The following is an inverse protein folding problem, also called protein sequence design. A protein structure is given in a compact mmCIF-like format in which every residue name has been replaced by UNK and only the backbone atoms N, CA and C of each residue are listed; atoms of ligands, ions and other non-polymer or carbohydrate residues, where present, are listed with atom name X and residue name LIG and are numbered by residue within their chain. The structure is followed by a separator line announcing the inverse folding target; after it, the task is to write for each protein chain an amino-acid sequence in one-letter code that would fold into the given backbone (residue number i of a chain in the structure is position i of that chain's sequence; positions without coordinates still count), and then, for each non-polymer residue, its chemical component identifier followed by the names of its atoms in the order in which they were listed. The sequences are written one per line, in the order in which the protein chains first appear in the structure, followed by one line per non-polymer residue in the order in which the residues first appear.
data_IF_170392292991
#
_entry.id   IF_170392292991
#
_cell.length_a   1.000
_cell.length_b   1.000
_cell.length_c   1.000
_cell.angle_alpha   90.00
_cell.angle_beta   90.00
_cell.angle_gamma   90.00
#
_symmetry.space_group_name_H-M   'P 1'
#
loop_
_entity.id
_entity.type
_entity.pdbx_description
1 polymer ?
#
# COMPACT_ATOMS: atom_id res chain seq x y z
N UNK A 1 14.38 71.26 -15.58
CA UNK A 1 15.05 69.92 -14.79
C UNK A 1 14.73 68.67 -14.77
N UNK A 2 14.83 67.78 -16.00
CA UNK A 2 14.00 66.40 -15.84
C UNK A 2 15.27 65.14 -15.33
N UNK A 3 14.10 64.72 -14.47
CA UNK A 3 15.06 63.77 -13.66
C UNK A 3 15.48 62.75 -14.58
N UNK A 4 17.10 62.10 -14.31
CA UNK A 4 17.05 61.31 -15.48
C UNK A 4 16.13 59.62 -15.08
N UNK A 5 15.55 59.16 -16.15
CA UNK A 5 14.49 58.06 -16.51
C UNK A 5 15.44 57.08 -15.46
N UNK A 6 14.83 55.89 -14.58
CA UNK A 6 15.11 54.70 -14.01
C UNK A 6 16.10 53.61 -15.48
N UNK A 7 16.91 53.77 -15.77
CA UNK A 7 17.68 52.52 -16.07
C UNK A 7 16.80 51.24 -15.51
N UNK A 8 16.18 49.86 -16.18
CA UNK A 8 16.11 48.59 -15.51
C UNK A 8 17.17 48.45 -14.78
N UNK A 9 17.17 47.33 -14.02
CA UNK A 9 18.23 46.73 -13.02
C UNK A 9 18.65 45.61 -13.87
N UNK A 10 19.48 45.30 -14.45
CA UNK A 10 20.28 44.03 -15.06
C UNK A 10 19.39 42.52 -14.58
N UNK A 11 19.03 41.71 -14.81
CA UNK A 11 18.17 40.50 -13.92
C UNK A 11 19.51 39.88 -13.60
N UNK A 12 18.80 39.26 -12.17
CA UNK A 12 19.89 38.58 -11.87
C UNK A 12 19.75 36.82 -12.30
N UNK A 13 21.10 36.21 -12.26
CA UNK A 13 21.12 34.82 -12.93
C UNK A 13 20.36 33.65 -12.48
N UNK A 14 19.65 34.41 -10.73
CA UNK A 14 18.56 33.49 -10.23
C UNK A 14 17.34 33.67 -11.07
N UNK A 15 17.06 35.05 -11.82
CA UNK A 15 15.76 35.36 -12.28
C UNK A 15 15.93 34.94 -13.96
N UNK A 16 17.00 34.87 -14.37
CA UNK A 16 17.07 34.08 -15.94
C UNK A 16 17.02 32.15 -15.41
N UNK A 17 16.90 31.57 -14.72
CA UNK A 17 16.84 30.40 -14.07
C UNK A 17 15.20 30.43 -14.32
N UNK A 18 14.98 31.52 -13.18
CA UNK A 18 13.51 30.95 -12.69
C UNK A 18 12.67 30.97 -14.46
N UNK A 19 12.59 32.01 -14.96
CA UNK A 19 12.08 32.20 -16.07
C UNK A 19 12.51 31.70 -17.31
N UNK A 20 13.45 30.57 -16.98
CA UNK A 20 14.08 29.65 -17.86
C UNK A 20 12.83 28.42 -17.74
N UNK A 21 13.06 27.94 -16.32
CA UNK A 21 12.23 26.72 -15.96
C UNK A 21 10.72 27.28 -15.96
N UNK A 22 10.19 28.41 -15.60
CA UNK A 22 8.89 29.01 -16.31
C UNK A 22 8.49 27.97 -17.73
N UNK A 23 9.34 29.18 -18.71
CA UNK A 23 9.03 28.96 -20.01
C UNK A 23 9.27 27.64 -20.47
N UNK A 24 9.96 26.43 -19.95
CA UNK A 24 9.76 25.03 -20.29
C UNK A 24 9.15 24.38 -19.91
N UNK A 25 8.34 25.05 -18.59
CA UNK A 25 7.14 23.98 -18.39
C UNK A 25 5.63 24.61 -18.57
N UNK A 26 5.91 26.03 -19.12
CA UNK A 26 5.16 26.16 -19.76
C UNK A 26 4.92 25.45 -21.23
N UNK A 27 5.72 25.43 -22.03
CA UNK A 27 6.40 24.62 -23.12
C UNK A 27 5.83 23.27 -23.32
N UNK A 28 6.07 22.45 -22.08
CA UNK A 28 5.65 21.11 -21.90
C UNK A 28 4.50 20.59 -21.29
N UNK A 29 3.67 21.73 -20.77
CA UNK A 29 2.42 21.17 -20.07
C UNK A 29 1.15 21.60 -20.92
N UNK A 30 1.33 22.87 -21.67
CA UNK A 30 0.63 23.82 -22.23
C UNK A 30 -1.04 24.50 -21.53
N UNK A 31 -0.76 24.35 -20.60
CA UNK A 31 -1.56 25.43 -19.19
C UNK A 31 -1.56 26.58 -19.11
N UNK A 32 -2.28 27.33 -18.26
CA UNK A 32 -1.83 28.65 -17.93
C UNK A 32 -1.66 28.42 -16.96
N UNK A 33 -0.32 28.84 -16.65
CA UNK A 33 0.55 29.21 -15.23
C UNK A 33 0.22 30.36 -14.11
N UNK A 34 -0.74 30.33 -13.29
CA UNK A 34 -0.63 31.61 -12.18
C UNK A 34 0.73 31.59 -11.14
N UNK A 35 1.33 33.18 -11.47
CA UNK A 35 2.73 32.78 -10.43
C UNK A 35 2.44 33.61 -8.80
N UNK A 36 2.29 32.90 -8.00
CA UNK A 36 1.99 33.27 -6.93
C UNK A 36 3.05 34.16 -6.00
N UNK A 37 4.17 33.81 -6.01
CA UNK A 37 5.37 34.35 -5.91
C UNK A 37 6.82 33.64 -6.01
N UNK A 38 7.37 33.97 -6.97
CA UNK A 38 8.87 34.03 -7.36
C UNK A 38 9.37 35.26 -6.25
N UNK A 39 9.69 33.94 -5.22
CA UNK A 39 10.71 34.75 -3.86
C UNK A 39 12.24 34.96 -5.22
N UNK A 40 11.98 36.47 -5.51
CA UNK A 40 13.31 36.74 -5.90
C UNK A 40 14.62 36.32 -5.24
N UNK A 41 14.65 35.95 -3.92
CA UNK A 41 15.48 34.86 -2.97
C UNK A 41 16.21 33.53 -2.82
N UNK A 42 14.64 32.81 -3.58
CA UNK A 42 15.03 31.59 -3.50
C UNK A 42 14.60 30.74 -5.04
N UNK A 43 15.13 29.52 -5.21
CA UNK A 43 15.58 28.80 -6.16
C UNK A 43 14.46 27.92 -6.25
N UNK A 44 13.03 28.78 -6.05
CA UNK A 44 11.40 27.80 -5.89
C UNK A 44 10.26 28.18 -6.80
N UNK A 45 9.97 27.86 -7.73
CA UNK A 45 8.87 27.84 -8.80
C UNK A 45 7.36 27.51 -8.46
N UNK A 46 6.66 27.76 -7.44
CA UNK A 46 5.51 27.15 -7.54
C UNK A 46 4.61 27.13 -8.84
N UNK A 47 4.38 26.46 -9.57
CA UNK A 47 3.09 26.56 -10.82
C UNK A 47 1.87 25.66 -10.07
N UNK A 48 0.82 26.46 -10.19
CA UNK A 48 -1.10 25.99 -10.59
C UNK A 48 -1.21 25.51 -11.79
N UNK A 49 -1.41 24.01 -11.71
CA UNK A 49 -2.54 24.24 -12.83
C UNK A 49 -3.80 24.12 -12.95
N UNK A 50 -4.75 24.10 -13.86
CA UNK A 50 -5.88 23.99 -13.49
C UNK A 50 -6.46 21.94 -13.50
N UNK A 51 -7.55 22.22 -13.23
CA UNK A 51 -7.99 20.28 -13.16
C UNK A 51 -8.24 19.23 -14.55
N UNK A 52 -7.27 18.78 -15.05
CA UNK A 52 -7.15 18.54 -16.58
C UNK A 52 -5.43 18.25 -17.15
N UNK A 53 -4.30 18.48 -15.92
CA UNK A 53 -2.89 17.73 -16.07
C UNK A 53 -3.00 16.06 -15.74
N UNK A 54 -2.85 15.86 -17.39
CA UNK A 54 -2.62 13.98 -17.26
C UNK A 54 -1.46 13.86 -16.84
N UNK A 55 -1.51 12.66 -15.60
CA UNK A 55 -0.29 12.26 -14.98
C UNK A 55 0.91 11.95 -16.03
N UNK A 56 0.57 11.87 -17.28
CA UNK A 56 1.66 12.04 -18.33
C UNK A 56 1.94 13.31 -18.73
N UNK A 57 1.57 14.01 -18.43
CA UNK A 57 2.25 15.39 -18.46
C UNK A 57 3.00 15.54 -16.70
N UNK A 58 2.60 15.35 -15.95
CA UNK A 58 3.43 15.25 -14.71
C UNK A 58 4.55 14.85 -14.48
N UNK A 59 4.75 13.00 -14.97
CA UNK A 59 5.43 12.42 -15.51
C UNK A 59 6.79 12.78 -16.31
N UNK A 60 6.09 13.67 -17.55
CA UNK A 60 7.40 14.42 -18.37
C UNK A 60 7.68 15.30 -17.42
N UNK A 61 7.58 16.05 -16.72
CA UNK A 61 8.06 17.40 -16.26
C UNK A 61 8.70 16.94 -15.07
N UNK A 62 8.27 15.81 -14.18
CA UNK A 62 9.23 15.31 -13.15
C UNK A 62 10.86 15.04 -13.93
N UNK A 63 10.22 14.04 -14.91
CA UNK A 63 11.73 13.86 -16.09
C UNK A 63 12.61 15.19 -16.50
N UNK A 64 11.70 15.81 -16.99
CA UNK A 64 12.56 16.78 -17.65
C UNK A 64 13.23 17.88 -16.32
N UNK A 65 12.80 17.93 -15.26
CA UNK A 65 13.51 18.46 -13.53
C UNK A 65 14.31 17.90 -13.53
N UNK A 66 14.09 16.21 -13.11
CA UNK A 66 15.41 15.49 -12.70
C UNK A 66 16.75 15.41 -13.93
N UNK A 67 16.69 15.83 -15.40
CA UNK A 67 17.42 15.85 -16.53
C UNK A 67 18.55 17.20 -16.28
N UNK A 68 17.58 18.37 -15.13
CA UNK A 68 18.42 19.46 -15.07
C UNK A 68 18.74 19.50 -13.75
N UNK A 69 18.92 18.43 -13.13
CA UNK A 69 19.48 18.35 -11.85
C UNK A 69 18.33 19.20 -10.93
N UNK A 70 17.02 19.41 -11.27
CA UNK A 70 16.11 20.22 -10.62
C UNK A 70 15.16 19.16 -9.82
N UNK A 71 14.84 19.61 -8.48
CA UNK A 71 13.47 18.87 -7.58
C UNK A 71 12.39 19.08 -7.63
N UNK A 72 11.49 18.43 -8.22
CA UNK A 72 9.61 18.70 -8.68
C UNK A 72 9.26 17.75 -7.49
N UNK A 73 8.32 18.94 -6.69
CA UNK A 73 7.26 18.10 -5.23
C UNK A 73 5.56 18.76 -6.44
N UNK A 74 4.97 18.04 -6.11
CA UNK A 74 3.62 18.22 -6.65
C UNK A 74 3.03 17.83 -5.10
N UNK A 75 1.80 18.87 -4.97
CA UNK A 75 0.72 18.36 -3.75
C UNK A 75 -0.52 18.77 -4.72
N UNK A 76 -1.51 18.14 -4.41
CA UNK A 76 -3.01 18.63 -4.47
C UNK A 76 -3.67 19.76 -3.53
N UNK A 77 -3.83 20.94 -3.65
CA UNK A 77 -4.39 21.68 -2.50
C UNK A 77 -6.08 22.65 -3.78
N UNK A 78 -7.07 22.01 -2.69
CA UNK A 78 -8.26 22.79 -3.43
C UNK A 78 -8.53 22.19 -4.66
N UNK A 79 -8.45 21.32 -5.50
CA UNK A 79 -8.51 20.77 -6.77
C UNK A 79 -7.42 21.44 -7.78
N UNK A 80 -6.51 22.57 -6.90
CA UNK A 80 -5.59 22.79 -8.20
C UNK A 80 -4.02 21.77 -7.82
N UNK A 81 -3.17 21.62 -9.10
CA UNK A 81 -2.13 21.08 -8.50
C UNK A 81 -1.17 22.22 -8.33
N UNK A 82 -0.67 22.19 -7.27
CA UNK A 82 0.35 22.89 -6.78
C UNK A 82 1.85 22.11 -6.84
N UNK A 83 2.76 22.66 -7.84
CA UNK A 83 4.40 22.12 -8.26
C UNK A 83 4.96 22.73 -7.93
N UNK A 84 5.90 22.39 -7.18
CA UNK A 84 6.98 23.13 -6.65
C UNK A 84 8.64 22.76 -7.07
N UNK A 85 8.89 23.44 -7.70
CA UNK A 85 10.12 23.37 -8.55
C UNK A 85 11.42 23.95 -7.91
N UNK A 86 12.39 23.19 -7.39
CA UNK A 86 13.60 23.47 -6.58
C UNK A 86 15.00 23.31 -7.24
N UNK A 87 16.05 24.68 -7.50
CA UNK A 87 17.44 24.20 -7.92
C UNK A 87 17.71 24.77 -7.59
N UNK A 88 18.78 23.58 -6.33
CA UNK A 88 19.92 24.50 -6.07
C UNK A 88 19.98 23.04 -4.23
N UNK A 89 21.17 23.17 -3.53
CA UNK A 89 21.02 22.21 -2.49
C UNK A 89 20.05 22.61 -1.58
N UNK A 90 19.05 21.57 -1.42
CA UNK A 90 18.31 21.75 0.02
C UNK A 90 18.63 21.95 1.53
N UNK A 91 18.41 23.01 1.80
CA UNK A 91 19.14 23.00 3.34
C UNK A 91 17.72 22.30 4.26
N UNK A 92 17.92 20.69 4.21
CA UNK A 92 17.01 20.45 5.27
C UNK A 92 17.36 20.11 7.49
N UNK A 93 16.58 20.38 7.81
CA UNK A 93 16.99 20.26 9.43
C UNK A 93 16.37 18.97 9.87
N UNK A 94 17.36 18.68 10.48
CA UNK A 94 16.92 17.33 11.31
C UNK A 94 16.32 17.59 12.40
N UNK A 95 14.83 16.47 12.14
CA UNK A 95 14.22 17.02 12.87
C UNK A 95 14.25 16.78 14.99
N UNK A 96 15.17 16.11 14.84
CA UNK A 96 15.44 15.81 16.32
C UNK A 96 16.69 16.48 16.91
N UNK A 97 17.26 17.33 16.23
CA UNK A 97 18.61 18.17 16.63
C UNK A 97 18.88 19.58 16.14
N UNK A 98 17.84 19.92 15.05
CA UNK A 98 18.26 21.34 14.53
C UNK A 98 19.27 21.40 13.82
N UNK A 99 20.30 21.09 13.83
CA UNK A 99 21.21 21.26 12.89
C UNK A 99 21.21 21.02 11.40
N UNK A 100 21.76 22.31 10.93
CA UNK A 100 21.64 22.39 9.21
C UNK A 100 22.50 21.04 8.33
N UNK A 101 21.82 20.22 7.92
CA UNK A 101 22.23 19.53 7.13
C UNK A 101 22.79 20.29 5.65
N UNK A 102 24.17 20.27 5.25
CA UNK A 102 24.66 20.37 3.74
C UNK A 102 24.05 19.13 2.90
N UNK A 103 23.68 18.71 2.26
CA UNK A 103 24.12 17.90 1.23
C UNK A 103 24.47 18.37 0.13
N UNK A 104 26.05 18.34 0.23
CA UNK A 104 26.68 18.75 -1.15
C UNK A 104 26.88 17.25 -1.95
N UNK A 105 26.98 17.64 -3.29
CA UNK A 105 27.65 16.70 -3.96
C UNK A 105 28.83 15.85 -4.04
N UNK A 106 29.60 15.86 -2.97
CA UNK A 106 30.56 15.42 -2.69
C UNK A 106 30.81 13.90 -2.44
N UNK A 107 29.49 13.40 -2.24
CA UNK A 107 29.09 12.32 -1.47
C UNK A 107 29.53 10.99 -2.82
N UNK A 108 29.77 10.92 -3.75
CA UNK A 108 29.46 9.88 -5.09
C UNK A 108 30.57 9.68 -6.39
N UNK A 109 31.88 10.15 -5.97
CA UNK A 109 32.55 9.62 -7.18
C UNK A 109 33.92 9.45 -6.05
N UNK A 110 35.15 8.43 -6.17
CA UNK A 110 36.13 8.02 -5.88
C UNK A 110 37.22 8.97 -6.86
N UNK A 111 38.00 9.52 -6.07
CA UNK A 111 39.18 10.22 -6.49
C UNK A 111 39.96 9.43 -7.26
N UNK A 112 39.64 9.26 -8.49
CA UNK A 112 41.02 9.44 -9.44
C UNK A 112 41.10 10.62 -10.49
N UNK A 113 42.32 11.39 -10.37
CA UNK A 113 43.02 12.14 -11.72
C UNK A 113 43.64 11.37 -12.04
N UNK A 114 42.84 11.55 -13.60
CA UNK A 114 44.38 11.72 -14.88
C UNK A 114 44.15 13.04 -15.61
N UNK A 115 45.10 13.14 -16.13
CA UNK A 115 45.83 14.09 -16.99
C UNK A 115 44.54 14.52 -18.36
N UNK A 116 44.36 15.84 -18.27
CA UNK A 116 44.37 16.69 -19.97
C UNK A 116 44.66 15.71 -20.86
N UNK A 117 43.54 15.99 -21.62
CA UNK A 117 43.39 15.82 -23.06
C UNK A 117 41.70 15.41 -23.55
N UNK A 118 41.32 16.38 -24.50
CA UNK A 118 40.36 16.16 -24.80
C UNK A 118 39.34 14.62 -25.25
N UNK A 119 37.93 15.05 -24.85
CA UNK A 119 37.29 13.99 -25.13
C UNK A 119 35.91 13.90 -25.63
N UNK A 120 35.37 13.66 -26.77
CA UNK A 120 34.10 14.45 -27.37
C UNK A 120 32.70 13.73 -26.67
N UNK A 121 31.14 13.88 -27.31
CA UNK A 121 29.95 13.67 -26.43
C UNK A 121 29.58 11.79 -26.74
N UNK A 122 30.16 11.30 -27.49
CA UNK A 122 30.32 10.30 -27.86
C UNK A 122 30.95 9.13 -26.76
N UNK A 123 31.44 9.26 -26.02
CA UNK A 123 32.41 8.61 -25.05
C UNK A 123 31.38 8.41 -24.02
N UNK A 124 30.62 9.06 -23.25
CA UNK A 124 29.97 9.00 -22.25
C UNK A 124 28.84 7.92 -22.15
N UNK A 125 28.54 7.22 -23.41
CA UNK A 125 27.59 6.40 -23.87
C UNK A 125 27.75 5.00 -23.89
N UNK A 126 29.58 4.32 -23.18
CA UNK A 126 29.43 3.65 -22.64
C UNK A 126 29.55 2.48 -21.08
N UNK A 127 29.76 3.49 -20.37
CA UNK A 127 30.10 3.04 -18.98
C UNK A 127 28.83 3.01 -17.90
N UNK A 128 27.36 2.84 -18.32
CA UNK A 128 26.44 2.70 -17.95
C UNK A 128 25.80 1.14 -17.91
N UNK A 129 26.66 0.19 -18.22
CA UNK A 129 26.39 -1.28 -17.77
C UNK A 129 27.61 -2.19 -17.15
N UNK A 130 27.29 -2.25 -15.76
CA UNK A 130 28.05 -2.51 -14.79
C UNK A 130 27.31 -2.43 -13.23
N UNK A 131 26.69 -3.39 -13.08
CA UNK A 131 25.66 -3.90 -11.38
C UNK A 131 27.19 -4.47 -10.44
N UNK A 132 26.87 -4.02 -9.53
CA UNK A 132 27.77 -4.36 -8.15
C UNK A 132 26.89 -4.12 -7.30
N UNK A 133 27.12 -4.92 -5.87
CA UNK A 133 26.31 -5.25 -5.19
C UNK A 133 25.80 -4.74 -3.73
N UNK A 134 24.98 -4.62 -2.98
CA UNK A 134 24.31 -4.19 -1.91
C UNK A 134 25.50 -5.15 -0.73
N UNK A 135 26.14 -4.70 -0.15
CA UNK A 135 27.00 -5.21 1.19
C UNK A 135 26.20 -4.47 2.20
N UNK A 136 25.64 -5.43 3.09
CA UNK A 136 24.63 -5.38 3.91
C UNK A 136 26.00 -4.95 5.03
N UNK A 137 25.65 -3.98 6.14
CA UNK A 137 26.62 -3.54 7.30
C UNK A 137 25.56 -3.79 8.16
N UNK A 138 25.99 -5.00 8.67
CA UNK A 138 25.07 -5.37 10.40
C UNK A 138 26.35 -4.71 11.51
N UNK A 139 24.85 -3.97 12.71
CA UNK A 139 25.41 -3.62 13.56
C UNK A 139 25.47 -4.64 14.50
N UNK A 140 26.28 -5.01 15.66
CA UNK A 140 26.13 -6.34 16.42
C UNK A 140 25.37 -5.17 17.84
N UNK A 141 25.22 -6.07 18.97
CA UNK A 141 24.87 -5.56 20.10
C UNK A 141 25.09 -6.80 20.59
N UNK A 142 25.86 -6.98 21.38
CA UNK A 142 26.04 -8.11 22.66
C UNK A 142 25.10 -7.89 24.00
N UNK A 143 24.22 -9.50 23.84
CA UNK A 143 23.96 -9.42 26.04
C UNK A 143 22.98 -10.38 25.95
N UNK A 144 22.99 -11.76 25.63
CA UNK A 144 22.89 -12.65 26.82
C UNK A 144 22.74 -13.39 28.12
N UNK A 145 21.78 -13.41 29.06
CA UNK A 145 21.98 -14.11 30.54
C UNK A 145 20.97 -15.29 30.35
N UNK A 146 21.40 -16.17 30.78
CA UNK A 146 20.46 -17.32 30.97
C UNK A 146 20.32 -17.97 32.51
N UNK A 147 19.34 -18.07 32.83
CA UNK A 147 19.15 -18.87 34.12
C UNK A 147 17.64 -19.89 34.17
N UNK A 148 17.43 -20.86 34.49
CA UNK A 148 16.49 -21.94 33.65
C UNK A 148 15.77 -22.62 35.05
N UNK A 149 14.82 -23.90 33.94
CA UNK A 149 13.51 -24.32 34.75
C UNK A 149 13.19 -25.05 35.85
N UNK A 150 11.80 -25.00 36.36
CA UNK A 150 11.14 -25.78 36.58
C UNK A 150 9.62 -26.19 36.99
N UNK A 151 9.16 -26.68 35.94
CA UNK A 151 7.72 -27.53 36.79
C UNK A 151 6.81 -28.07 35.82
N UNK A 152 6.88 -29.44 36.15
CA UNK A 152 5.84 -30.22 35.25
C UNK A 152 4.31 -30.10 35.87
N UNK A 153 3.31 -30.02 35.15
CA UNK A 153 2.54 -31.35 35.02
C UNK A 153 1.20 -30.78 34.31
N UNK A 154 0.21 -32.33 33.49
CA UNK A 154 -0.61 -32.43 32.91
C UNK A 154 -0.39 -32.37 31.39
N UNK A 155 -1.35 -33.45 31.20
CA UNK A 155 -1.45 -33.64 29.52
C UNK A 155 -2.19 -32.86 28.75
N UNK A 156 -1.55 -31.81 27.86
CA UNK A 156 -1.98 -30.53 27.17
C UNK A 156 -2.46 -31.68 25.97
N UNK A 157 -3.66 -31.81 25.68
CA UNK A 157 -4.22 -32.22 24.30
C UNK A 157 -3.51 -31.88 23.41
N UNK A 158 -2.42 -32.54 22.02
CA UNK A 158 -1.57 -32.11 20.95
C UNK A 158 -3.04 -30.94 20.52
N UNK A 159 -2.64 -29.90 20.82
CA UNK A 159 -3.12 -28.68 20.38
C UNK A 159 -2.08 -27.92 19.35
N UNK A 160 -2.23 -28.89 17.77
CA UNK A 160 -1.42 -28.21 16.61
C UNK A 160 -0.80 -26.61 17.04
N UNK A 161 0.04 -26.67 17.25
CA UNK A 161 1.44 -25.80 17.53
C UNK A 161 1.06 -24.55 16.48
N UNK A 162 0.46 -23.45 16.36
CA UNK A 162 0.36 -22.79 15.65
C UNK A 162 1.87 -21.90 15.58
N UNK A 163 1.88 -21.62 14.05
CA UNK A 163 3.57 -21.31 13.99
C UNK A 163 3.68 -19.93 14.50
N UNK A 164 4.76 -19.26 15.12
CA UNK A 164 5.06 -18.24 15.61
C UNK A 164 5.00 -17.30 14.84
N UNK A 165 4.54 -17.64 13.31
CA UNK A 165 4.08 -15.81 12.75
C UNK A 165 2.96 -16.46 12.09
N UNK A 166 2.05 -15.91 11.79
CA UNK A 166 0.45 -15.76 11.41
C UNK A 166 0.94 -15.05 9.74
N UNK A 167 -0.18 -15.52 9.04
CA UNK A 167 0.07 -14.83 7.95
C UNK A 167 -2.13 -14.29 8.39
N UNK A 168 -2.12 -12.93 8.44
CA UNK A 168 -3.54 -12.31 7.55
C UNK A 168 -4.34 -12.76 6.40
N UNK A 169 -4.93 -13.79 6.23
CA UNK A 169 -5.41 -14.50 4.93
C UNK A 169 -7.03 -14.37 4.95
N UNK A 170 -7.24 -13.09 5.62
CA UNK A 170 -9.12 -12.42 5.43
C UNK A 170 -9.55 -12.68 4.14
N UNK A 171 -8.49 -11.77 3.04
CA UNK A 171 -8.96 -11.49 1.51
C UNK A 171 -9.39 -13.27 1.28
N UNK A 172 -10.42 -12.95 0.33
CA UNK A 172 -11.18 -14.11 -0.73
C UNK A 172 -10.19 -14.98 -1.50
N UNK A 173 -9.37 -14.14 -1.81
CA UNK A 173 -8.18 -14.37 -3.21
C UNK A 173 -7.00 -15.43 -2.58
N UNK A 174 -6.92 -15.44 -1.02
CA UNK A 174 -5.78 -16.86 -0.54
C UNK A 174 -6.72 -18.06 -0.29
N UNK A 175 -6.05 -19.10 -0.90
CA UNK A 175 -6.76 -20.07 -1.26
C UNK A 175 -5.41 -21.66 -1.04
N UNK A 176 -6.03 -22.43 -0.81
CA UNK A 176 -4.96 -23.74 -1.09
C UNK A 176 -5.54 -24.51 -2.14
N UNK A 177 -4.60 -24.54 -2.87
CA UNK A 177 -4.89 -25.60 -4.16
C UNK A 177 -4.93 -26.68 -3.88
N UNK A 178 -5.68 -27.94 -4.64
CA UNK A 178 -6.20 -28.97 -4.70
C UNK A 178 -4.67 -29.76 -4.12
N UNK A 179 -4.03 -31.03 -3.18
CA UNK A 179 -2.71 -31.18 -3.34
C UNK A 179 -1.63 -30.54 -2.86
N UNK A 180 -1.89 -29.45 -1.93
CA UNK A 180 -0.85 -28.55 -1.66
C UNK A 180 -1.00 -27.98 -0.44
N UNK A 181 -0.26 -28.08 0.50
CA UNK A 181 -0.42 -27.91 1.99
C UNK A 181 -0.48 -25.79 1.99
N UNK A 182 -0.46 -25.09 1.36
CA UNK A 182 -0.06 -23.87 1.53
C UNK A 182 -0.73 -23.29 1.34
N UNK A 183 -1.01 -21.95 1.43
CA UNK A 183 -2.23 -20.95 1.02
C UNK A 183 -0.85 -20.17 -0.16
N UNK A 184 -1.92 -20.03 -1.61
CA UNK A 184 -1.54 -18.94 -2.32
C UNK A 184 -2.33 -18.23 -2.15
N UNK A 185 -1.84 -16.86 -2.77
CA UNK A 185 -2.75 -16.08 -3.90
C UNK A 185 -1.63 -15.22 -4.84
N UNK A 186 -2.66 -15.19 -6.07
CA UNK A 186 -2.23 -14.28 -7.49
C UNK A 186 -2.53 -12.72 -6.85
N UNK A 187 -2.14 -12.04 -7.38
CA UNK A 187 -1.45 -10.55 -7.13
C UNK A 187 -0.95 -9.89 -8.56
N UNK A 188 -1.75 -8.83 -8.49
CA UNK A 188 -1.43 -7.45 -9.43
C UNK A 188 -0.55 -6.63 -8.96
N UNK A 189 0.49 -6.47 -9.46
CA UNK A 189 1.10 -5.50 -8.66
C UNK A 189 2.86 -4.50 -9.59
N UNK A 190 2.31 -3.73 -9.70
CA UNK A 190 3.44 -2.34 -11.01
C UNK A 190 3.66 -2.88 -12.08
N UNK A 191 2.06 -3.70 -13.03
CA UNK A 191 2.11 -4.01 -13.67
C UNK A 191 2.29 -5.54 -13.75
N UNK A 192 2.79 -6.29 -12.83
CA UNK A 192 3.34 -7.73 -12.75
C UNK A 192 2.22 -8.50 -12.57
N UNK A 193 2.24 -9.59 -12.44
CA UNK A 193 1.80 -10.74 -11.65
C UNK A 193 2.70 -11.61 -10.21
N UNK A 194 2.30 -11.33 -9.74
CA UNK A 194 2.84 -12.19 -8.54
C UNK A 194 1.78 -13.40 -8.42
N UNK A 195 2.51 -14.38 -7.63
CA UNK A 195 1.70 -15.64 -7.08
C UNK A 195 2.83 -15.58 -5.51
N UNK A 196 2.10 -15.35 -4.65
CA UNK A 196 1.97 -14.89 -2.88
C UNK A 196 2.27 -16.71 -2.34
N UNK A 197 2.82 -16.94 -1.94
CA UNK A 197 2.88 -18.65 -0.77
C UNK A 197 3.00 -18.23 -0.01
N UNK A 198 2.56 -19.00 1.04
CA UNK A 198 2.23 -18.99 2.58
C UNK A 198 3.24 -20.30 2.82
N UNK A 199 4.26 -20.19 3.46
CA UNK A 199 5.13 -21.49 3.57
C UNK A 199 5.55 -21.63 5.60
N UNK A 200 4.30 -21.19 5.79
CA UNK A 200 4.43 -21.73 7.36
C UNK A 200 5.48 -20.96 8.35
N UNK A 201 5.52 -19.62 7.79
CA UNK A 201 6.23 -18.52 8.42
C UNK A 201 7.08 -17.14 7.52
N UNK A 202 6.77 -17.52 6.33
CA UNK A 202 7.46 -16.43 4.82
C UNK A 202 6.42 -16.30 4.19
N UNK A 203 6.50 -15.15 3.62
CA UNK A 203 5.36 -15.20 2.25
C UNK A 203 6.25 -15.09 1.18
N UNK A 204 6.35 -16.27 0.25
CA UNK A 204 7.50 -16.46 -0.61
C UNK A 204 6.78 -15.06 -1.86
N UNK A 205 7.38 -15.04 -2.67
CA UNK A 205 7.00 -13.90 -3.45
C UNK A 205 7.68 -14.85 -5.06
N UNK A 206 6.75 -15.13 -6.20
CA UNK A 206 7.32 -15.29 -7.33
C UNK A 206 6.98 -14.77 -8.66
N UNK A 207 7.31 -13.85 -9.28
CA UNK A 207 6.51 -13.42 -10.08
C UNK A 207 6.39 -14.65 -10.86
N UNK A 208 4.73 -14.14 -11.68
CA UNK A 208 4.48 -15.15 -13.45
C UNK A 208 4.83 -14.53 -14.36
N UNK A 209 4.92 -13.49 -14.43
CA UNK A 209 5.72 -12.55 -15.90
C UNK A 209 7.05 -12.13 -15.79
N UNK A 210 7.91 -11.87 -17.04
CA UNK A 210 9.52 -11.53 -16.76
C UNK A 210 9.10 -10.29 -15.89
N UNK A 211 10.52 -9.60 -14.90
CA UNK A 211 10.07 -8.71 -13.98
C UNK A 211 11.63 -7.97 -14.15
N UNK A 212 11.58 -6.87 -14.60
CA UNK A 212 13.09 -6.29 -14.80
C UNK A 212 13.44 -6.02 -13.30
N UNK A 213 14.80 -6.08 -13.30
CA UNK A 213 15.70 -5.79 -12.10
C UNK A 213 15.37 -4.10 -11.86
N UNK A 214 15.30 -4.35 -10.21
CA UNK A 214 14.99 -3.33 -9.44
C UNK A 214 13.69 -2.86 -9.64
N UNK A 215 12.55 -4.28 -10.04
CA UNK A 215 10.93 -3.37 -9.41
C UNK A 215 10.87 -4.35 -7.82
N UNK A 216 9.95 -2.96 -7.45
CA UNK A 216 9.67 -3.04 -6.14
C UNK A 216 8.92 -4.35 -6.06
N UNK A 217 9.37 -5.61 -5.16
CA UNK A 217 8.04 -6.70 -4.60
C UNK A 217 7.05 -6.09 -3.71
N UNK A 218 5.94 -7.22 -4.11
CA UNK A 218 4.66 -7.33 -3.27
C UNK A 218 4.84 -6.25 -1.66
N UNK A 219 4.06 -5.65 -1.24
CA UNK A 219 4.23 -4.94 -0.44
C UNK A 219 3.97 -5.86 0.81
N UNK A 220 4.44 -5.90 2.19
CA UNK A 220 3.99 -6.42 3.12
C UNK A 220 4.42 -5.89 4.33
N UNK A 221 3.11 -5.40 5.38
CA UNK A 221 3.15 -4.53 6.69
C UNK A 221 3.19 -6.24 7.89
N UNK A 222 3.76 -5.45 8.89
CA UNK A 222 3.75 -6.75 9.98
C UNK A 222 3.20 -6.28 11.44
N UNK A 223 2.47 -6.96 11.75
CA UNK A 223 1.98 -6.52 13.33
C UNK A 223 3.23 -7.32 14.21
N UNK A 224 3.74 -6.39 15.42
CA UNK A 224 4.55 -7.34 16.29
C UNK A 224 4.22 -7.40 17.73
N UNK A 225 4.22 -8.60 18.03
CA UNK A 225 3.71 -8.82 19.43
C UNK A 225 4.14 -8.05 20.31
N UNK A 226 5.39 -7.30 20.18
CA UNK A 226 5.23 -6.26 21.31
C UNK A 226 4.62 -5.02 20.82
N UNK A 227 3.35 -5.13 20.08
CA UNK A 227 3.13 -3.84 20.43
C UNK A 227 1.12 -4.30 20.47
N UNK A 228 1.38 -5.58 21.02
CA UNK A 228 -0.23 -6.01 21.42
C UNK A 228 -0.21 -5.47 22.47
N UNK A 229 -1.70 -5.05 23.42
CA UNK A 229 -1.98 -3.93 24.40
C UNK A 229 -1.36 -5.01 25.70
N UNK A 230 -1.05 -4.80 26.28
CA UNK A 230 -0.19 -4.97 27.95
C UNK A 230 -1.28 -5.21 28.44
N UNK A 231 -2.38 -4.68 28.46
CA UNK A 231 -3.80 -4.99 29.27
C UNK A 231 -4.80 -6.46 28.91
N UNK A 232 -4.12 -6.65 27.93
CA UNK A 232 -5.25 -8.34 27.51
C UNK A 232 -5.59 -8.71 28.41
N UNK A 233 -6.92 -9.14 28.51
CA UNK A 233 -7.10 -10.42 29.21
C UNK A 233 -6.18 -11.29 29.20
N UNK A 234 -6.31 -12.33 30.50
CA UNK A 234 -5.33 -13.67 30.49
C UNK A 234 -5.78 -14.36 29.62
N UNK A 235 -6.86 -15.31 29.21
CA UNK A 235 -6.76 -15.82 28.41
C UNK A 235 -6.86 -15.77 26.72
N UNK A 236 -6.75 -14.52 26.73
CA UNK A 236 -6.51 -14.04 25.29
C UNK A 236 -4.87 -13.76 25.06
N UNK A 237 -3.86 -13.41 26.22
CA UNK A 237 -2.86 -13.11 26.23
C UNK A 237 -2.06 -14.61 26.21
N UNK A 238 -2.58 -15.40 26.74
CA UNK A 238 -2.19 -17.27 26.71
C UNK A 238 -2.35 -17.95 25.26
N UNK A 239 -3.68 -17.44 24.91
CA UNK A 239 -4.16 -17.86 23.28
C UNK A 239 -2.74 -17.60 22.01
N UNK A 240 -2.41 -16.11 22.39
CA UNK A 240 -1.36 -15.39 21.57
C UNK A 240 -0.19 -15.70 21.95
N UNK A 241 0.47 -15.83 22.82
CA UNK A 241 1.85 -16.31 23.84
C UNK A 241 2.80 -17.22 22.90
N UNK A 242 2.37 -17.75 21.92
CA UNK A 242 3.19 -18.25 21.02
C UNK A 242 3.40 -18.08 19.73
N UNK A 243 2.60 -16.51 19.40
CA UNK A 243 2.95 -15.91 17.94
C UNK A 243 3.38 -14.41 18.30
N UNK A 244 4.95 -14.66 17.85
CA UNK A 244 5.86 -13.59 17.57
C UNK A 244 5.09 -12.41 17.32
N UNK A 245 4.32 -12.74 15.95
CA UNK A 245 3.76 -11.72 14.23
C UNK A 245 2.78 -12.09 13.20
N UNK A 246 1.96 -10.96 13.03
CA UNK A 246 1.30 -11.27 11.80
C UNK A 246 1.77 -10.56 10.77
N UNK A 247 1.97 -11.23 9.33
CA UNK A 247 2.28 -10.47 8.18
C UNK A 247 1.01 -10.01 7.35
N UNK A 248 1.02 -9.25 7.50
CA UNK A 248 0.00 -8.47 6.63
C UNK A 248 0.03 -8.71 4.96
N UNK A 249 -0.50 -9.10 4.14
CA UNK A 249 -0.16 -8.71 2.62
C UNK A 249 -1.51 -7.85 2.27
N UNK A 250 -0.99 -6.48 1.84
CA UNK A 250 -2.71 -5.88 1.44
C UNK A 250 -2.58 -5.91 -0.07
N UNK A 251 -3.90 -5.89 -0.25
CA UNK A 251 -4.22 -5.72 -1.90
C UNK A 251 -3.84 -4.76 -2.48
N UNK A 252 -2.93 -4.68 -3.06
CA UNK A 252 -2.41 -3.85 -4.34
C UNK A 252 -2.55 -2.89 -5.30
N UNK A 253 -4.14 -3.74 -5.82
CA UNK A 253 -5.09 -3.00 -6.54
C UNK A 253 -6.51 -2.58 -5.54
N UNK A 254 -6.67 -1.56 -5.86
CA UNK A 254 -7.98 -0.87 -4.72
C UNK A 254 -9.14 -1.43 -5.59
N UNK A 255 -8.96 -2.35 -6.52
CA UNK A 255 -10.32 -2.43 -6.91
C UNK A 255 -10.05 -3.90 -6.96
N UNK A 256 -9.09 -4.67 -6.73
CA UNK A 256 -9.49 -6.14 -5.78
C UNK A 256 -10.19 -6.04 -4.45
N UNK A 257 -9.89 -5.05 -3.68
CA UNK A 257 -10.32 -4.76 -2.43
C UNK A 257 -11.59 -4.55 -2.68
N UNK A 258 -12.56 -3.64 -3.58
CA UNK A 258 -13.41 -3.85 -3.45
C UNK A 258 -14.22 -4.74 -3.84
N UNK A 259 -13.69 -5.36 -4.50
CA UNK A 259 -14.53 -6.51 -5.21
C UNK A 259 -14.42 -7.23 -4.22
N UNK A 260 -13.22 -7.94 -3.36
CA UNK A 260 -13.33 -8.45 -1.99
C UNK A 260 -14.11 -8.01 -0.86
N UNK A 261 -14.37 -6.78 -0.44
CA UNK A 261 -15.65 -6.41 0.44
C UNK A 261 -16.81 -6.60 -0.19
N UNK A 262 -16.86 -6.08 -1.35
CA UNK A 262 -18.34 -6.39 -1.64
C UNK A 262 -19.23 -7.60 -1.88
N UNK A 263 -18.07 -8.62 -2.30
CA UNK A 263 -18.65 -10.08 -1.86
C UNK A 263 -18.75 -10.67 -0.74
N UNK A 264 -17.71 -9.94 0.12
CA UNK A 264 -17.99 -10.21 2.12
C UNK A 264 -19.34 -9.45 2.06
N UNK A 265 -19.20 -8.56 1.76
CA UNK A 265 -20.72 -7.43 2.26
C UNK A 265 -21.73 -8.62 1.68
N UNK A 266 -22.21 -9.47 0.40
CA UNK A 266 -22.91 -10.92 0.30
C UNK A 266 -23.16 -11.75 1.07
N UNK A 267 -21.79 -12.22 1.14
CA UNK A 267 -22.16 -13.63 2.24
C UNK A 267 -21.06 -13.58 3.27
N UNK A 268 -21.53 -13.63 4.73
CA UNK A 268 -21.08 -13.93 5.64
C UNK A 268 -20.11 -15.09 5.70
N UNK A 269 -20.80 -16.31 5.43
CA UNK A 269 -19.51 -17.42 5.71
C UNK A 269 -18.81 -17.55 4.45
N UNK A 270 -17.20 -17.50 5.56
CA UNK A 270 -15.82 -17.55 4.99
C UNK A 270 -15.72 -18.22 3.97
N UNK A 271 -16.14 -19.49 4.14
CA UNK A 271 -15.97 -20.62 2.61
C UNK A 271 -16.54 -20.25 1.40
N UNK A 272 -18.14 -20.17 1.68
CA UNK A 272 -18.95 -19.85 0.62
C UNK A 272 -18.15 -18.76 0.04
N UNK A 273 -17.98 -17.40 0.64
CA UNK A 273 -17.37 -15.95 0.51
C UNK A 273 -16.07 -16.43 -0.57
N UNK A 274 -15.09 -17.20 0.13
CA UNK A 274 -14.00 -17.60 -0.89
C UNK A 274 -14.34 -17.89 -1.96
N UNK A 275 -15.15 -19.43 -1.92
CA UNK A 275 -15.81 -20.12 -3.31
C UNK A 275 -16.35 -18.97 -4.53
N UNK A 276 -17.41 -18.41 -4.04
CA UNK A 276 -18.09 -17.33 -4.57
C UNK A 276 -16.97 -16.22 -5.29
N UNK A 277 -16.23 -15.43 -4.33
CA UNK A 277 -15.25 -14.72 -5.23
C UNK A 277 -14.38 -15.52 -5.80
N UNK A 278 -13.73 -16.74 -6.11
CA UNK A 278 -13.32 -17.80 -7.08
C UNK A 278 -14.19 -17.85 -8.08
N UNK A 279 -15.14 -17.99 -8.01
CA UNK A 279 -16.73 -18.65 -9.46
C UNK A 279 -16.33 -16.76 -9.98
N UNK A 280 -16.41 -16.23 -9.23
CA UNK A 280 -16.44 -14.53 -9.79
C UNK A 280 -15.40 -14.58 -10.94
N UNK A 281 -14.34 -14.68 -10.16
CA UNK A 281 -13.06 -14.01 -11.12
C UNK A 281 -12.83 -15.35 -12.03
N UNK A 282 -13.55 -16.44 -11.69
CA UNK A 282 -12.73 -17.72 -13.09
C UNK A 282 -13.48 -17.17 -14.34
N UNK A 283 -14.91 -16.77 -13.86
CA UNK A 283 -15.82 -16.56 -15.32
C UNK A 283 -15.79 -15.17 -15.84
N UNK A 284 -15.13 -14.21 -15.18
CA UNK A 284 -15.06 -12.82 -16.00
C UNK A 284 -13.60 -12.37 -15.71
N UNK A 285 -12.84 -12.60 -14.84
CA UNK A 285 -11.60 -12.36 -14.94
C UNK A 285 -10.18 -12.85 -15.46
N UNK A 286 -10.52 -13.79 -16.08
CA UNK A 286 -9.73 -15.02 -16.85
C UNK A 286 -9.15 -14.59 -17.88
N UNK A 287 -7.49 -14.43 -18.22
CA UNK A 287 -6.93 -13.88 -19.02
C UNK A 287 -5.54 -14.58 -19.28
N UNK A 288 -5.00 -14.64 -20.52
CA UNK A 288 -3.67 -15.35 -20.95
C UNK A 288 -2.48 -14.33 -20.80
N UNK A 289 -1.58 -14.43 -19.97
CA UNK A 289 -0.47 -13.78 -20.08
C UNK A 289 0.30 -13.41 -21.25
N UNK A 290 0.87 -12.52 -21.91
CA UNK A 290 1.50 -12.97 -22.84
C UNK A 290 3.29 -13.57 -22.90
N UNK A 291 3.13 -14.90 -23.73
CA UNK A 291 3.89 -16.02 -23.27
C UNK A 291 3.85 -16.37 -22.17
N UNK A 292 2.92 -16.69 -21.44
CA UNK A 292 2.78 -16.78 -20.19
C UNK A 292 1.45 -17.78 -19.47
N UNK A 293 1.25 -17.84 -18.56
CA UNK A 293 0.17 -18.54 -17.76
C UNK A 293 -0.82 -18.31 -18.02
N UNK A 294 -2.09 -19.13 -18.22
CA UNK A 294 -3.41 -18.65 -17.99
C UNK A 294 -3.94 -18.20 -16.63
N UNK A 295 -4.19 -16.96 -15.87
CA UNK A 295 -4.22 -16.86 -14.99
C UNK A 295 -5.50 -16.53 -14.50
N UNK A 296 -6.27 -16.25 -13.56
CA UNK A 296 -7.22 -16.19 -12.88
C UNK A 296 -7.21 -14.86 -11.91
N UNK A 297 -8.02 -13.59 -12.39
CA UNK A 297 -8.04 -12.15 -11.22
C UNK A 297 -9.33 -12.03 -11.32
N UNK A 298 -9.26 -10.82 -10.69
CA UNK A 298 -10.29 -9.79 -10.39
C UNK A 298 -11.25 -8.84 -11.45
N UNK A 299 -12.28 -9.27 -11.75
CA UNK A 299 -12.04 -8.63 -13.60
C UNK A 299 -12.13 -7.60 -13.64
N UNK A 300 -11.57 -6.90 -14.59
CA UNK A 300 -11.08 -5.35 -14.66
C UNK A 300 -13.30 -4.50 -14.72
N UNK A 301 -12.77 -3.16 -13.61
CA UNK A 301 -13.76 -2.45 -13.64
C UNK A 301 -14.54 -2.08 -15.08
N UNK A 302 -14.16 -2.05 -16.22
CA UNK A 302 -14.54 -1.82 -17.57
C UNK A 302 -15.55 -3.54 -17.96
N UNK A 303 -14.77 -4.35 -17.36
CA UNK A 303 -15.61 -5.46 -18.00
C UNK A 303 -16.67 -6.14 -17.27
N UNK A 304 -16.74 -5.47 -15.60
CA UNK A 304 -18.10 -5.26 -15.15
C UNK A 304 -18.90 -4.66 -15.37
N UNK A 305 -18.31 -3.42 -16.16
CA UNK A 305 -18.83 -1.97 -16.54
C UNK A 305 -19.91 -2.73 -17.99
N UNK A 306 -18.97 -3.56 -18.87
CA UNK A 306 -20.17 -3.95 -19.81
C UNK A 306 -21.12 -5.96 -19.54
N UNK A 307 -20.62 -5.97 -18.71
CA UNK A 307 -21.91 -6.95 -18.26
C UNK A 307 -23.11 -6.81 -18.12
N UNK A 308 -24.04 -7.54 -18.69
CA UNK A 308 -25.74 -7.19 -18.34
C UNK A 308 -26.18 -8.51 -17.33
N UNK A 309 -26.65 -8.11 -15.97
CA UNK A 309 -27.51 -8.55 -15.27
C UNK A 309 -28.25 -9.66 -15.22
N UNK A 310 -29.35 -9.38 -16.68
CA UNK A 310 -29.82 -10.12 -17.04
C UNK A 310 -29.33 -11.62 -18.34
N UNK A 311 -27.99 -11.45 -17.86
CA UNK A 311 -26.99 -12.48 -19.13
C UNK A 311 -26.38 -13.50 -17.67
N UNK A 312 -26.37 -12.86 -16.77
CA UNK A 312 -25.57 -14.19 -15.67
C UNK A 312 -26.81 -14.94 -15.26
N UNK A 313 -26.26 -16.36 -14.88
CA UNK A 313 -27.21 -17.49 -14.75
C UNK A 313 -27.59 -17.50 -13.42
N UNK A 314 -26.40 -17.25 -12.77
CA UNK A 314 -26.06 -18.36 -11.35
C UNK A 314 -26.54 -16.75 -10.72
N UNK A 315 -27.79 -16.98 -9.61
CA UNK A 315 -28.04 -15.97 -9.41
C UNK A 315 -27.08 -14.53 -7.93
N UNK A 316 -26.44 -15.54 -7.75
CA UNK A 316 -25.32 -15.27 -7.27
C UNK A 316 -24.39 -14.52 -7.23
N UNK A 317 -23.82 -14.60 -8.84
CA UNK A 317 -23.21 -13.87 -9.86
C UNK A 317 -23.88 -12.81 -9.91
N UNK A 318 -25.34 -12.79 -10.57
CA UNK A 318 -25.77 -11.61 -10.91
C UNK A 318 -25.95 -10.64 -9.31
N UNK A 319 -26.03 -10.91 -8.12
CA UNK A 319 -26.22 -10.24 -7.50
C UNK A 319 -24.78 -9.32 -6.91
N UNK A 320 -23.85 -10.56 -7.41
CA UNK A 320 -22.21 -9.27 -7.14
C UNK A 320 -22.11 -8.72 -8.16
N UNK A 321 -22.70 -8.62 -9.38
CA UNK A 321 -22.14 -8.15 -10.46
C UNK A 321 -23.56 -6.30 -10.29
N UNK A 322 -24.51 -6.95 -9.73
CA UNK A 322 -25.79 -5.33 -9.59
C UNK A 322 -24.66 -4.99 -8.49
N UNK A 323 -24.19 -5.19 -7.47
CA UNK A 323 -23.64 -4.57 -6.48
C UNK A 323 -22.24 -3.97 -6.60
N UNK A 324 -21.75 -4.58 -7.46
CA UNK A 324 -20.47 -4.00 -8.40
C UNK A 324 -20.22 -2.74 -9.18
N UNK A 325 -21.52 -2.77 -10.01
CA UNK A 325 -22.52 -1.91 -10.97
C UNK A 325 -21.64 -0.72 -10.89
N UNK A 326 -21.97 0.03 -9.58
CA UNK A 326 -22.16 1.27 -9.29
C UNK A 326 -20.61 1.77 -8.67
N UNK A 327 -19.72 0.78 -7.96
CA UNK A 327 -18.71 1.45 -7.78
C UNK A 327 -17.30 1.25 -8.47
N UNK A 328 -18.04 -0.04 -9.91
CA UNK A 328 -16.78 -0.10 -10.94
C UNK A 328 -16.95 1.09 -11.97
N UNK A 329 -18.17 2.29 -12.27
CA UNK A 329 -18.26 3.41 -12.61
C UNK A 329 -17.62 4.14 -11.60
N UNK A 330 -17.94 4.79 -10.63
CA UNK A 330 -17.10 5.36 -10.04
C UNK A 330 -15.46 5.09 -9.55
N UNK A 331 -14.92 3.74 -9.54
CA UNK A 331 -14.07 3.38 -9.72
C UNK A 331 -13.16 3.98 -10.94
N UNK A 332 -13.79 4.10 -12.02
CA UNK A 332 -12.97 4.33 -13.65
C UNK A 332 -13.24 5.78 -13.81
N UNK A 333 -13.72 6.26 -13.21
CA UNK A 333 -13.63 7.90 -13.11
C UNK A 333 -12.99 8.49 -12.09
N UNK A 334 -12.46 7.66 -11.12
CA UNK A 334 -12.10 8.11 -9.76
C UNK A 334 -10.79 7.13 -9.02
N UNK A 335 -10.42 6.55 -9.76
CA UNK A 335 -9.42 5.62 -9.44
C UNK A 335 -8.37 6.64 -8.68
N UNK A 336 -7.39 7.46 -9.91
CA UNK A 336 -6.10 8.51 -9.99
C UNK A 336 -6.59 9.27 -8.31
N UNK A 337 -8.25 9.74 -7.92
CA UNK A 337 -7.87 10.87 -6.79
C UNK A 337 -8.31 9.74 -5.44
N UNK A 338 -8.73 8.12 -6.09
CA UNK A 338 -8.27 7.65 -4.40
C UNK A 338 -7.04 6.98 -4.09
N UNK A 339 -6.28 7.22 -4.91
CA UNK A 339 -5.05 6.11 -5.11
C UNK A 339 -4.14 7.38 -3.84
N UNK A 340 -3.71 7.31 -2.76
CA UNK A 340 -3.41 7.81 -1.92
C UNK A 340 -3.61 8.49 -0.70
N UNK A 341 -5.03 8.36 -0.90
CA UNK A 341 -6.17 8.57 0.25
C UNK A 341 -5.50 8.04 1.66
N UNK A 342 -6.08 8.58 2.78
CA UNK A 342 -5.64 8.74 4.25
C UNK A 342 -6.83 7.51 4.28
N UNK A 343 -6.78 6.05 5.33
CA UNK A 343 -7.93 5.51 5.81
C UNK A 343 -9.09 6.34 5.67
N UNK A 344 -9.41 7.10 7.23
CA UNK A 344 -11.04 7.33 6.73
C UNK A 344 -11.47 8.05 5.82
N UNK A 345 -10.33 9.13 5.00
CA UNK A 345 -10.51 9.79 3.70
C UNK A 345 -11.37 8.59 2.59
N UNK A 346 -9.99 7.57 2.42
CA UNK A 346 -10.85 7.10 1.47
C UNK A 346 -12.09 6.02 1.79
N UNK A 347 -12.60 5.43 2.93
CA UNK A 347 -13.84 4.89 3.54
C UNK A 347 -14.75 6.22 2.79
N UNK A 348 -14.78 7.14 3.63
CA UNK A 348 -16.01 8.38 2.98
C UNK A 348 -16.01 8.33 1.47
N UNK A 349 -15.21 8.38 1.04
CA UNK A 349 -14.55 8.40 -0.55
C UNK A 349 -15.33 7.25 -1.28
N UNK A 350 -15.39 5.99 -0.61
CA UNK A 350 -15.60 4.61 -0.94
C UNK A 350 -17.32 4.55 -0.68
N UNK A 351 -17.45 5.17 0.33
CA UNK A 351 -18.92 4.85 0.86
C UNK A 351 -19.71 6.01 0.38
N UNK A 352 -19.61 6.94 -0.01
CA UNK A 352 -20.30 8.16 -0.90
C UNK A 352 -20.24 8.29 -1.54
N UNK A 353 -19.19 8.08 -3.05
CA UNK A 353 -19.13 8.37 -4.29
C UNK A 353 -18.97 6.92 -4.74
N UNK A 354 -18.12 6.22 -4.33
CA UNK A 354 -18.09 4.52 -4.67
C UNK A 354 -19.80 4.06 -4.93
N UNK A 355 -20.68 4.11 -4.29
CA UNK A 355 -21.58 3.48 -3.73
C UNK A 355 -21.38 2.17 -2.89
N UNK A 356 -20.45 2.14 -1.85
CA UNK A 356 -19.98 0.59 -1.37
C UNK A 356 -21.32 0.66 0.01
N UNK A 357 -21.17 0.49 0.56
CA UNK A 357 -21.87 0.58 2.10
C UNK A 357 -20.59 0.85 3.05
N UNK A 358 -20.65 1.78 4.11
CA UNK A 358 -19.96 2.15 4.71
C UNK A 358 -19.42 0.71 5.31
N UNK A 359 -19.81 -0.41 5.29
CA UNK A 359 -18.92 -1.46 5.98
C UNK A 359 -18.05 -1.96 5.19
N UNK A 360 -18.57 -2.29 3.62
CA UNK A 360 -17.94 -2.86 2.52
C UNK A 360 -16.63 -1.33 2.40
N UNK A 361 -16.84 -0.17 2.58
CA UNK A 361 -16.18 0.59 2.24
C UNK A 361 -14.38 0.46 3.07
N UNK A 362 -14.95 0.44 4.68
CA UNK A 362 -13.94 0.25 5.52
C UNK A 362 -13.33 -1.09 4.98
N UNK A 363 -14.09 -2.06 5.03
CA UNK A 363 -12.98 -3.43 4.75
C UNK A 363 -12.54 -3.49 3.38
N UNK A 364 -12.68 -2.52 2.40
CA UNK A 364 -11.49 -1.72 1.15
C UNK A 364 -10.81 -1.54 1.50
N UNK A 365 -10.73 0.10 2.27
CA UNK A 365 -9.92 0.58 2.87
C UNK A 365 -8.60 -0.38 3.56
N UNK A 366 -9.05 -0.79 4.46
CA UNK A 366 -8.18 -1.88 5.45
C UNK A 366 -7.21 -3.29 4.50
N UNK A 367 -8.12 -3.59 3.46
CA UNK A 367 -7.35 -4.44 2.53
C UNK A 367 -6.36 -3.83 2.18
N UNK A 368 -6.83 -2.80 1.29
CA UNK A 368 -5.88 -2.18 0.13
C UNK A 368 -4.61 -1.22 1.04
N UNK A 369 -5.36 -0.90 2.26
CA UNK A 369 -4.05 -0.10 3.00
C UNK A 369 -3.39 -1.23 4.23
N UNK A 370 -3.49 -2.25 3.91
CA UNK A 370 -2.80 -2.94 5.03
C UNK A 370 -2.98 -3.22 6.45
N UNK A 371 -4.06 -2.39 6.51
CA UNK A 371 -4.68 -1.94 8.19
C UNK A 371 -5.53 -2.53 8.40
N UNK A 372 -5.23 -3.44 9.44
CA UNK A 372 -6.78 -4.21 10.09
C UNK A 372 -7.21 -3.20 11.14
N UNK A 373 -7.01 -2.18 11.66
CA UNK A 373 -7.80 -1.09 12.45
C UNK A 373 -8.97 -0.16 12.05
N UNK A 374 -8.65 -0.29 10.53
CA UNK A 374 -9.80 0.41 9.94
C UNK A 374 -11.01 -0.44 9.81
N UNK A 375 -10.77 -1.72 9.91
CA UNK A 375 -12.69 -2.65 9.85
C UNK A 375 -12.88 -2.25 10.87
N UNK A 376 -14.49 -2.56 10.65
CA UNK A 376 -15.59 -2.25 11.42
C UNK A 376 -15.52 -3.21 12.50
N UNK A 377 -15.51 -3.06 13.56
CA UNK A 377 -15.57 -3.67 14.41
C UNK A 377 -17.44 -4.62 14.04
N UNK A 378 -16.94 -5.86 13.76
CA UNK A 378 -18.40 -6.60 13.28
C UNK A 378 -18.53 -7.93 13.65
N UNK A 379 -19.86 -8.72 13.26
CA UNK A 379 -19.91 -9.98 13.86
C UNK A 379 -18.58 -11.09 13.50
N UNK A 380 -17.84 -10.80 12.43
CA UNK A 380 -16.73 -11.42 12.17
C UNK A 380 -15.38 -11.68 13.22
N UNK A 381 -15.14 -10.32 13.60
CA UNK A 381 -14.24 -10.00 14.76
C UNK A 381 -14.86 -10.34 15.73
N UNK A 382 -16.12 -10.39 16.22
CA UNK A 382 -16.77 -10.86 17.54
C UNK A 382 -16.23 -12.23 17.73
N UNK A 383 -16.86 -13.12 16.71
CA UNK A 383 -16.58 -14.44 16.57
C UNK A 383 -15.04 -15.04 16.54
N UNK A 384 -14.26 -13.97 15.83
CA UNK A 384 -12.70 -14.59 15.72
C UNK A 384 -12.38 -14.14 17.22
N UNK A 385 -12.89 -13.37 18.10
CA UNK A 385 -12.28 -13.06 19.27
C UNK A 385 -13.02 -14.22 20.06
N UNK A 386 -13.78 -14.59 20.27
CA UNK A 386 -14.60 -15.64 21.18
C UNK A 386 -13.96 -17.04 20.61
N UNK A 387 -13.78 -17.72 19.58
CA UNK A 387 -13.12 -18.28 19.18
C UNK A 387 -11.33 -18.63 19.65
N UNK A 388 -10.71 -17.43 19.71
CA UNK A 388 -9.74 -17.43 19.94
C UNK A 388 -9.09 -17.64 21.43
N UNK A 389 -10.43 -17.10 22.21
CA UNK A 389 -10.35 -16.89 23.90
C UNK A 389 -11.77 -17.34 24.36
N UNK A 390 -12.85 -19.08 23.94
CA UNK A 390 -13.77 -19.35 24.51
C UNK A 390 -14.10 -19.57 26.05
N UNK A 391 -13.35 -19.27 26.84
CA UNK A 391 -13.65 -18.85 28.25
C UNK A 391 -13.54 -17.79 28.50
N UNK A 392 -13.08 -17.02 27.95
CA UNK A 392 -13.55 -15.33 28.44
C UNK A 392 -14.61 -14.87 27.77
N UNK A 393 -15.16 -13.82 29.04
CA UNK A 393 -16.71 -13.36 29.07
C UNK A 393 -16.87 -12.14 27.86
N UNK A 394 -16.85 -12.86 26.28
CA UNK A 394 -16.71 -11.88 25.47
C UNK A 394 -18.47 -10.96 25.20
N UNK A 395 -18.58 -10.15 25.20
CA UNK A 395 -20.01 -9.58 24.44
C UNK A 395 -20.05 -9.89 23.62
N UNK A 396 -21.37 -11.09 23.29
CA UNK A 396 -21.91 -11.66 22.33
C UNK A 396 -22.81 -11.04 21.34
N UNK A 397 -23.20 -9.30 21.56
CA UNK A 397 -23.99 -8.76 20.46
C UNK A 397 -22.93 -7.56 20.04
N UNK A 398 -22.95 -7.33 19.10
CA UNK A 398 -21.89 -6.22 17.98
C UNK A 398 -21.78 -4.75 18.73
N UNK A 399 -23.12 -4.66 19.42
CA UNK A 399 -23.22 -2.95 19.97
C UNK A 399 -22.38 -3.12 21.09
N UNK A 400 -22.67 -4.10 22.25
CA UNK A 400 -21.53 -4.52 23.25
C UNK A 400 -20.20 -4.59 23.17
N UNK A 401 -20.31 -5.21 22.11
CA UNK A 401 -18.41 -5.88 21.43
C UNK A 401 -17.81 -4.37 20.88
N UNK A 402 -18.36 -3.60 20.02
CA UNK A 402 -17.76 -2.46 20.12
C UNK A 402 -16.92 -1.53 20.82
N UNK A 403 -17.27 -1.29 22.55
CA UNK A 403 -16.99 -0.20 23.19
C UNK A 403 -15.51 -1.28 23.66
N UNK A 404 -15.88 -2.57 23.82
CA UNK A 404 -15.32 -3.67 24.93
C UNK A 404 -13.65 -3.69 24.46
N UNK A 405 -14.16 -3.72 22.95
CA UNK A 405 -12.69 -4.50 21.81
C UNK A 405 -11.75 -2.80 21.75
N UNK A 406 -12.39 -1.33 21.91
CA UNK A 406 -11.82 -0.45 21.78
C UNK A 406 -10.73 0.24 23.40
N UNK A 407 -11.70 -0.01 24.31
CA UNK A 407 -11.17 -0.23 26.06
C UNK A 407 -9.95 -1.23 25.90
N UNK A 408 -9.91 -2.68 25.31
CA UNK A 408 -8.75 -3.53 24.99
C UNK A 408 -7.25 -2.37 24.45
N UNK A 409 -7.59 -1.55 23.60
CA UNK A 409 -6.07 -1.39 22.90
C UNK A 409 -6.57 0.48 22.56
N UNK A 410 -5.75 1.26 23.54
CA UNK A 410 -5.87 2.53 23.85
C UNK A 410 -4.73 3.33 22.45
N UNK A 411 -3.94 2.60 21.75
CA UNK A 411 -3.45 3.59 21.15
C UNK A 411 -3.72 2.72 19.50
N UNK A 412 -3.67 3.68 18.61
CA UNK A 412 -3.91 3.16 16.88
C UNK A 412 -2.80 1.81 16.80
N UNK A 413 -1.76 1.76 17.00
CA UNK A 413 -1.02 0.93 17.06
C UNK A 413 -0.99 -0.50 17.43
N UNK A 414 -1.96 -0.44 19.01
CA UNK A 414 -2.59 -1.40 19.67
C UNK A 414 -3.59 -2.18 18.84
N UNK A 415 -4.64 -1.57 18.46
CA UNK A 415 -5.66 -1.88 17.80
C UNK A 415 -5.30 -3.15 16.87
N UNK A 416 -4.47 -1.95 16.30
CA UNK A 416 -3.96 -2.71 14.57
C UNK A 416 -3.54 -3.54 14.97
N UNK A 417 -2.60 -4.07 15.95
CA UNK A 417 -2.29 -5.40 16.38
C UNK A 417 -2.86 -6.36 16.50
N UNK A 418 -3.94 -5.87 17.69
CA UNK A 418 -4.86 -7.12 18.29
C UNK A 418 -6.05 -7.25 17.23
N UNK A 419 -6.31 -6.75 16.29
CA UNK A 419 -7.33 -7.01 15.33
C UNK A 419 -6.30 -7.89 14.15
N UNK A 420 -5.28 -7.20 13.97
CA UNK A 420 -4.61 -8.26 12.84
C UNK A 420 -4.21 -9.67 13.47
N UNK A 421 -3.83 -10.05 14.66
CA UNK A 421 -3.90 -10.72 15.60
C UNK A 421 -4.86 -12.10 16.04
N UNK A 422 -6.05 -11.10 16.16
CA UNK A 422 -7.52 -12.20 16.25
C UNK A 422 -7.93 -12.48 14.62
N UNK A 423 -7.60 -11.70 13.69
CA UNK A 423 -8.31 -12.17 12.59
C UNK A 423 -7.24 -12.74 11.55
N UNK A 424 -6.24 -13.08 12.09
CA UNK A 424 -4.82 -14.00 11.66
C UNK A 424 -4.80 -15.08 12.18
N UNK A 425 -5.17 -15.38 13.28
CA UNK A 425 -5.56 -16.79 14.19
C UNK A 425 -7.25 -17.35 13.29
N UNK A 426 -8.06 -16.56 13.44
CA UNK A 426 -8.82 -16.96 12.57
C UNK A 426 -9.48 -17.26 11.53
N UNK A 427 -8.66 -16.63 10.11
CA UNK A 427 -8.39 -17.20 9.28
C UNK A 427 -7.25 -18.22 8.78
N UNK A 428 -6.31 -18.44 9.36
CA UNK A 428 -5.33 -20.00 9.59
C UNK A 428 -6.04 -21.28 9.99
N UNK A 429 -7.07 -20.88 10.94
CA UNK A 429 -7.82 -22.02 11.90
C UNK A 429 -9.00 -22.45 10.52
N UNK A 430 -9.25 -21.53 9.55
CA UNK A 430 -10.61 -21.56 8.35
C UNK A 430 -9.77 -22.41 7.47
N UNK A 431 -8.11 -21.68 7.21
CA UNK A 431 -7.08 -22.36 6.33
C UNK A 431 -7.42 -23.98 6.52
N UNK A 432 -6.75 -24.06 7.83
CA UNK A 432 -6.20 -25.82 8.02
C UNK A 432 -7.74 -26.31 7.78
N UNK A 433 -8.84 -25.85 7.62
CA UNK A 433 -9.91 -27.04 7.56
C UNK A 433 -10.09 -27.55 9.00
N UNK A 434 -9.64 -26.45 9.73
CA UNK A 434 -10.53 -26.87 11.56
C UNK A 434 -12.30 -26.26 11.23
N UNK A 435 -13.08 -27.08 11.41
CA UNK A 435 -14.66 -27.13 11.51
C UNK A 435 -14.86 -26.36 12.78
N UNK A 436 -14.90 -25.05 12.55
CA UNK A 436 -15.72 -24.10 13.81
C UNK A 436 -16.68 -24.41 14.45
#
# INVERSE_FOLDING_TARGET
MDTPADLPRPLTEETLLALTARRHCIEQIGLPVEDRKADRTSAVLTLTAGIGADDLALAALQAACARRGWTCTSIMRDGTLVLTVSWGPLHAQCPDCRRRLRLGPDHLLPRHRPRTSERTEEDWIAVADGALPATELELDCPGSHTAPADSATAPRAQRERLPTTLLLADHPRWHTPPGRTHPERIMYHRHYYWRLRWTGGRCVREPLTPVPPGTLRVRTSRALAAHLPPSLPDPVAEALADVKQVIIVPSSDLWEAITGAAIRHLVQDATARRALYRRWCSRYGTHTLPGGPRIVDTPSPEAVGQLRPAEIEPDDLREVLTFLKQPAHAYRMRCHLWAGMSGPTLIDALAGYGGLGRRAAALAAADHLGDPALRPVDRELCDAAIDLAPNHPWPLDEIDFGPYWQDLATSAQERRTLAAFVLAHASMLEMAGVDR
#
